data_IF_741541005495
#
_entry.id   IF_741541005495
#
_cell.length_a   1.000
_cell.length_b   1.000
_cell.length_c   1.000
_cell.angle_alpha   90.00
_cell.angle_beta   90.00
_cell.angle_gamma   90.00
#
_symmetry.space_group_name_H-M   'P 1'
#
loop_
_entity.id
_entity.type
_entity.pdbx_description
1 polymer ?
#
# COMPACT_ATOMS: atom_id res chain seq x y z
N UNK A 1 2.59 11.76 -2.69
CA UNK A 1 3.52 10.76 -2.60
C UNK A 1 4.53 11.68 -3.97
N UNK A 2 3.78 11.67 -5.43
CA UNK A 2 4.50 11.97 -6.70
C UNK A 2 5.07 13.32 -6.19
N UNK A 3 4.33 14.13 -6.00
CA UNK A 3 4.70 15.87 -5.38
C UNK A 3 5.71 15.88 -4.47
N UNK A 4 5.58 14.77 -3.59
CA UNK A 4 6.97 14.62 -2.25
C UNK A 4 8.26 14.89 -2.63
N UNK A 5 8.18 13.03 -3.27
CA UNK A 5 9.19 12.19 -4.22
C UNK A 5 9.53 13.11 -5.55
N UNK A 6 8.91 13.80 -6.06
CA UNK A 6 9.70 14.51 -7.46
C UNK A 6 9.16 13.09 -8.16
N UNK A 7 8.26 12.45 -8.20
CA UNK A 7 8.42 11.58 -9.49
C UNK A 7 6.72 11.63 -10.12
N UNK A 8 6.30 10.34 -10.84
CA UNK A 8 5.08 10.38 -11.90
C UNK A 8 5.12 9.01 -12.26
N UNK A 9 3.75 8.93 -11.71
CA UNK A 9 3.14 7.31 -12.50
C UNK A 9 2.74 7.47 -13.59
N UNK A 10 3.34 6.60 -14.67
CA UNK A 10 1.79 6.65 -16.13
C UNK A 10 1.65 5.29 -15.89
N UNK A 11 0.06 5.00 -16.41
CA UNK A 11 0.04 3.52 -17.02
C UNK A 11 0.25 3.65 -18.40
N UNK A 12 1.28 2.29 -18.39
CA UNK A 12 1.43 1.37 -20.05
C UNK A 12 0.16 0.45 -20.08
N UNK A 13 -0.59 0.96 -21.02
CA UNK A 13 -1.16 -0.15 -21.73
C UNK A 13 -1.45 -0.16 -23.26
N UNK A 14 -1.59 -1.23 -23.80
CA UNK A 14 -1.42 -1.72 -25.36
C UNK A 14 -2.58 -0.98 -26.20
N UNK A 15 -4.11 -0.67 -25.49
CA UNK A 15 -4.84 -0.10 -26.11
C UNK A 15 -4.28 1.63 -26.31
N UNK A 16 -3.87 1.69 -25.57
CA UNK A 16 -3.09 3.64 -26.15
C UNK A 16 -1.89 4.05 -26.24
N UNK A 17 -0.93 3.06 -25.56
CA UNK A 17 0.44 3.35 -25.54
C UNK A 17 1.20 2.59 -26.74
N UNK A 18 0.65 1.41 -27.53
CA UNK A 18 0.79 0.66 -28.76
C UNK A 18 0.28 1.59 -30.25
N UNK A 19 0.88 1.59 -30.93
CA UNK A 19 0.51 1.72 -32.50
C UNK A 19 0.13 0.92 -33.12
N UNK A 20 -1.42 1.05 -33.59
CA UNK A 20 -1.59 0.16 -34.07
C UNK A 20 -1.02 -0.69 -35.80
N UNK A 21 -0.21 -1.96 -35.80
CA UNK A 21 0.55 -2.35 -36.64
C UNK A 21 0.46 -3.67 -37.00
N UNK A 22 0.64 -3.99 -38.69
CA UNK A 22 0.39 -5.30 -38.81
C UNK A 22 1.71 -5.48 -39.08
N UNK A 23 2.37 -6.87 -38.02
CA UNK A 23 3.42 -7.47 -38.94
C UNK A 23 2.81 -9.23 -39.19
N UNK A 24 3.67 -9.82 -39.96
CA UNK A 24 3.35 -11.14 -40.14
C UNK A 24 4.03 -11.87 -38.53
N UNK A 25 3.93 -11.51 -37.06
CA UNK A 25 4.06 -11.85 -35.70
C UNK A 25 2.88 -12.04 -34.84
N UNK A 26 2.84 -12.49 -33.96
CA UNK A 26 1.95 -12.84 -32.53
C UNK A 26 1.50 -10.73 -32.36
N UNK A 27 0.59 -10.72 -31.82
CA UNK A 27 0.28 -9.24 -31.15
C UNK A 27 0.77 -9.21 -30.17
N UNK A 28 1.78 -10.21 -29.10
CA UNK A 28 1.67 -9.58 -27.86
C UNK A 28 3.47 -9.62 -28.18
N UNK A 29 3.78 -9.70 -28.92
CA UNK A 29 4.98 -9.55 -29.47
C UNK A 29 4.95 -8.47 -29.88
N UNK A 30 4.30 -7.82 -30.61
CA UNK A 30 4.28 -6.44 -31.05
C UNK A 30 3.89 -5.61 -30.28
N UNK A 31 3.41 -5.72 -29.42
CA UNK A 31 3.01 -5.29 -28.23
C UNK A 31 4.44 -5.00 -27.05
N UNK A 32 5.14 -6.11 -27.08
CA UNK A 32 6.49 -5.79 -26.04
C UNK A 32 7.10 -5.34 -27.39
N UNK A 33 7.56 -5.83 -28.51
CA UNK A 33 8.45 -4.74 -29.13
C UNK A 33 8.51 -3.10 -29.15
N UNK A 34 6.97 -2.80 -28.99
CA UNK A 34 6.86 -1.24 -28.87
C UNK A 34 6.91 -0.34 -27.73
N UNK A 35 6.25 -1.22 -26.38
CA UNK A 35 6.27 -0.68 -25.15
C UNK A 35 8.53 -1.04 -25.09
N UNK A 36 8.95 -2.06 -25.08
CA UNK A 36 10.28 -2.03 -24.70
C UNK A 36 10.25 -2.17 -23.25
N UNK A 37 11.57 -1.87 -22.89
CA UNK A 37 11.69 -2.38 -21.11
C UNK A 37 11.63 -0.72 -20.75
N UNK A 38 11.02 -0.09 -21.45
CA UNK A 38 10.38 1.50 -20.70
C UNK A 38 9.91 1.54 -19.11
N UNK A 39 9.75 0.69 -18.51
CA UNK A 39 8.90 -0.05 -17.22
C UNK A 39 9.62 -0.41 -16.32
N UNK A 40 9.09 0.21 -14.73
CA UNK A 40 9.92 -0.15 -13.90
C UNK A 40 8.93 -1.21 -12.80
N UNK A 41 7.99 -0.61 -13.25
CA UNK A 41 6.61 -1.80 -12.62
C UNK A 41 5.79 -2.56 -13.19
N UNK A 42 5.63 -4.00 -13.31
CA UNK A 42 4.52 -4.68 -13.79
C UNK A 42 3.74 -5.19 -12.92
N UNK A 43 2.84 -4.37 -13.52
CA UNK A 43 1.22 -5.29 -12.37
C UNK A 43 0.65 -5.85 -13.54
N UNK A 44 0.14 -7.63 -12.71
CA UNK A 44 -0.61 -8.65 -13.47
C UNK A 44 -1.72 -8.57 -12.94
N UNK A 45 -2.85 -8.72 -13.52
CA UNK A 45 -4.17 -8.72 -13.11
C UNK A 45 -5.07 -9.58 -13.63
N UNK A 46 -5.26 -10.94 -13.13
CA UNK A 46 -6.34 -11.87 -13.60
C UNK A 46 -7.76 -11.96 -12.91
N UNK A 47 -8.62 -11.93 -14.17
CA UNK A 47 -9.99 -11.95 -13.48
C UNK A 47 -10.64 -13.67 -13.50
N UNK A 48 -11.69 -13.85 -13.44
CA UNK A 48 -12.24 -15.21 -14.13
C UNK A 48 -11.93 -15.74 -15.21
N UNK A 49 -11.55 -15.38 -16.02
CA UNK A 49 -10.48 -15.97 -17.50
C UNK A 49 -8.76 -16.14 -17.51
N UNK A 50 -8.60 -17.25 -17.61
CA UNK A 50 -7.18 -17.36 -17.76
C UNK A 50 -6.90 -16.65 -19.25
N UNK A 51 -7.70 -16.50 -20.39
CA UNK A 51 -7.59 -15.82 -21.59
C UNK A 51 -6.91 -17.05 -22.81
N UNK A 52 -6.87 -16.12 -23.85
CA UNK A 52 -6.66 -16.73 -25.40
C UNK A 52 -5.44 -17.57 -25.34
N UNK A 53 -5.03 -18.81 -25.33
CA UNK A 53 -3.40 -19.16 -25.69
C UNK A 53 -3.04 -18.16 -26.38
N UNK A 54 -1.71 -18.53 -26.64
CA UNK A 54 -0.48 -18.08 -27.36
C UNK A 54 0.22 -18.98 -27.78
N UNK A 55 1.25 -19.13 -28.76
CA UNK A 55 2.51 -19.62 -29.14
C UNK A 55 3.24 -20.04 -28.04
N UNK A 56 3.78 -18.97 -27.33
CA UNK A 56 4.29 -19.43 -26.32
C UNK A 56 4.00 -19.40 -24.43
N UNK A 57 2.30 -19.02 -24.18
CA UNK A 57 1.63 -19.56 -23.18
C UNK A 57 0.31 -20.16 -23.12
N UNK A 58 -0.31 -20.10 -21.90
CA UNK A 58 -1.68 -20.85 -22.34
C UNK A 58 -2.98 -19.78 -22.21
N UNK A 59 -1.76 -18.61 -21.95
CA UNK A 59 -2.37 -17.02 -21.88
C UNK A 59 -1.52 -16.24 -22.32
N UNK A 60 -2.01 -14.75 -23.04
CA UNK A 60 -1.61 -13.78 -23.04
C UNK A 60 -0.98 -13.02 -22.21
N UNK A 61 -1.25 -13.03 -20.65
CA UNK A 61 -1.23 -12.78 -19.50
C UNK A 61 0.23 -13.64 -18.99
N UNK A 62 -0.29 -14.63 -18.88
CA UNK A 62 0.97 -15.66 -18.21
C UNK A 62 2.38 -15.90 -19.43
N UNK A 63 1.99 -15.20 -20.84
CA UNK A 63 2.97 -14.66 -21.83
C UNK A 63 3.75 -13.58 -21.16
N UNK A 64 3.02 -12.48 -20.78
CA UNK A 64 3.44 -11.57 -20.32
C UNK A 64 4.62 -10.91 -18.77
N UNK A 65 3.75 -11.98 -18.35
CA UNK A 65 4.56 -12.37 -16.88
C UNK A 65 5.54 -13.07 -16.89
N UNK A 66 5.71 -14.01 -18.07
CA UNK A 66 6.70 -14.93 -17.93
C UNK A 66 8.16 -13.76 -18.55
N UNK A 67 8.04 -13.02 -19.13
CA UNK A 67 8.69 -12.23 -19.65
C UNK A 67 9.25 -10.83 -18.76
N UNK A 68 8.78 -10.50 -18.44
CA UNK A 68 8.62 -9.51 -16.76
C UNK A 68 9.77 -10.21 -16.39
N UNK A 69 9.19 -11.51 -15.23
CA UNK A 69 10.22 -12.26 -14.94
C UNK A 69 11.36 -12.55 -14.99
N UNK A 70 11.04 -12.66 -16.49
CA UNK A 70 12.49 -13.10 -17.29
C UNK A 70 13.67 -11.57 -16.98
N UNK A 71 13.40 -10.58 -17.39
CA UNK A 71 13.83 -9.57 -17.09
C UNK A 71 14.47 -9.07 -16.03
N UNK A 72 13.15 -9.46 -14.99
CA UNK A 72 13.54 -9.31 -13.54
C UNK A 72 14.36 -10.14 -13.06
N UNK A 73 14.91 -11.34 -13.18
CA UNK A 73 15.79 -12.56 -13.11
C UNK A 73 17.36 -12.11 -13.80
N UNK A 74 17.25 -11.38 -15.15
CA UNK A 74 18.29 -10.82 -15.54
C UNK A 74 19.19 -9.31 -15.15
N UNK A 75 18.33 -8.39 -14.87
CA UNK A 75 19.06 -6.88 -14.31
C UNK A 75 18.30 -7.24 -12.97
N UNK A 76 17.39 -7.28 -12.64
CA UNK A 76 16.91 -7.00 -11.04
C UNK A 76 16.51 -5.59 -11.08
N UNK A 77 15.96 -5.09 -12.01
CA UNK A 77 15.49 -3.82 -12.25
C UNK A 77 13.82 -3.57 -12.29
N UNK A 78 13.21 -4.10 -11.94
CA UNK A 78 11.95 -4.46 -12.14
C UNK A 78 11.02 -4.76 -11.10
N UNK A 79 10.01 -4.29 -11.01
CA UNK A 79 9.31 -4.72 -9.52
C UNK A 79 7.88 -5.57 -10.04
N UNK A 80 7.95 -6.57 -9.89
CA UNK A 80 6.36 -7.21 -10.23
C UNK A 80 5.44 -7.34 -9.25
N UNK A 81 3.99 -7.02 -9.69
CA UNK A 81 2.92 -7.06 -8.56
C UNK A 81 1.92 -7.66 -9.49
N UNK A 82 1.64 -9.11 -8.81
CA UNK A 82 0.35 -9.73 -9.41
C UNK A 82 -1.02 -9.67 -8.53
N UNK A 83 -1.30 -9.65 -9.28
CA UNK A 83 -3.44 -9.59 -8.45
C UNK A 83 -4.12 -10.55 -8.98
N UNK A 84 -5.03 -11.81 -8.08
CA UNK A 84 -5.98 -12.86 -8.56
C UNK A 84 -7.60 -12.03 -8.38
N UNK A 85 -8.63 -12.01 -9.10
CA UNK A 85 -9.57 -11.65 -8.37
C UNK A 85 -10.49 -12.88 -7.77
N UNK A 86 -10.65 -12.80 -6.90
CA UNK A 86 -12.15 -13.55 -5.77
C UNK A 86 -13.27 -13.46 -5.91
N UNK A 87 -13.90 -12.13 -6.52
CA UNK A 87 -15.27 -11.74 -5.98
C UNK A 87 -16.09 -13.08 -6.81
N UNK A 88 -16.96 -13.70 -6.40
CA UNK A 88 -17.88 -14.38 -6.36
C UNK A 88 -18.56 -14.30 -7.86
N UNK A 89 -18.49 -15.68 -8.70
CA UNK A 89 -19.73 -15.36 -9.77
C UNK A 89 -20.93 -14.84 -9.87
N UNK A 90 -21.59 -14.09 -10.26
CA UNK A 90 -22.46 -13.55 -10.48
C UNK A 90 -23.92 -14.55 -10.54
N UNK A 91 -23.48 -15.28 -11.40
CA UNK A 91 -24.45 -16.52 -11.81
C UNK A 91 -23.71 -17.62 -12.56
N UNK A 92 -24.56 -18.65 -12.00
CA UNK A 92 -23.61 -20.12 -12.54
C UNK A 92 -23.24 -20.63 -14.06
N UNK A 93 -23.89 -19.30 -14.65
CA UNK A 93 -23.18 -19.30 -16.21
C UNK A 93 -21.90 -18.73 -16.22
N UNK A 94 -21.31 -18.19 -15.41
CA UNK A 94 -19.94 -17.52 -15.54
C UNK A 94 -19.10 -18.35 -15.21
N UNK A 95 -19.40 -19.54 -14.53
CA UNK A 95 -19.05 -20.65 -14.25
C UNK A 95 -18.26 -21.45 -14.86
N UNK A 96 -16.68 -21.34 -15.42
CA UNK A 96 -15.75 -22.05 -16.52
C UNK A 96 -14.95 -22.91 -15.37
N UNK A 97 -15.13 -24.19 -15.32
CA UNK A 97 -14.28 -25.35 -14.48
C UNK A 97 -12.69 -24.84 -15.24
N UNK A 98 -12.85 -25.52 -16.25
CA UNK A 98 -11.64 -25.15 -17.51
C UNK A 98 -10.85 -24.29 -17.41
N UNK A 99 -11.42 -22.72 -16.57
CA UNK A 99 -10.36 -21.49 -16.70
C UNK A 99 -10.23 -21.47 -15.56
N UNK A 100 -10.94 -22.06 -14.46
CA UNK A 100 -10.50 -21.90 -12.97
C UNK A 100 -9.02 -22.84 -12.77
N UNK A 101 -9.73 -23.50 -13.41
CA UNK A 101 -8.01 -25.05 -13.67
C UNK A 101 -7.31 -24.25 -13.79
N UNK A 102 -7.23 -23.71 -14.90
CA UNK A 102 -5.38 -23.39 -15.30
C UNK A 102 -5.26 -21.99 -14.63
N UNK A 103 -6.09 -21.16 -14.05
CA UNK A 103 -5.60 -20.09 -13.08
C UNK A 103 -5.51 -20.35 -11.31
N UNK A 104 -5.81 -21.54 -11.77
CA UNK A 104 -5.11 -22.33 -10.04
C UNK A 104 -3.75 -23.17 -10.36
N UNK A 105 -3.70 -23.76 -11.77
CA UNK A 105 -2.17 -24.47 -11.96
C UNK A 105 -1.11 -22.94 -12.07
N UNK A 106 -1.61 -21.79 -13.15
CA UNK A 106 -0.97 -20.82 -12.78
C UNK A 106 -0.35 -19.92 -11.25
N UNK A 107 -1.70 -20.00 -10.27
CA UNK A 107 -1.37 -19.53 -9.10
C UNK A 107 -0.35 -20.51 -8.48
N UNK A 108 -0.19 -21.83 -8.50
CA UNK A 108 0.53 -22.77 -8.20
C UNK A 108 2.35 -22.99 -8.90
N UNK A 109 2.08 -22.29 -10.26
CA UNK A 109 3.15 -22.09 -10.54
C UNK A 109 3.82 -20.58 -10.05
N UNK A 110 3.09 -19.96 -9.22
CA UNK A 110 4.03 -18.71 -8.70
C UNK A 110 4.30 -18.61 -7.76
N UNK A 111 3.26 -19.44 -6.67
CA UNK A 111 3.76 -19.88 -5.09
C UNK A 111 5.17 -19.86 -5.02
N UNK A 112 5.89 -20.37 -5.66
CA UNK A 112 7.28 -20.53 -5.13
C UNK A 112 8.49 -19.06 -5.70
N UNK A 113 7.31 -18.49 -6.66
CA UNK A 113 8.29 -17.30 -7.21
C UNK A 113 8.31 -15.90 -5.81
N UNK A 114 7.50 -16.25 -5.34
CA UNK A 114 6.77 -14.75 -4.88
C UNK A 114 5.44 -14.90 -3.79
N UNK A 115 4.72 -13.80 -3.70
CA UNK A 115 3.65 -13.65 -3.17
C UNK A 115 2.89 -12.80 -4.14
N UNK A 116 2.02 -13.22 -4.44
CA UNK A 116 0.43 -12.49 -4.94
C UNK A 116 -0.56 -12.18 -4.41
N UNK A 117 -1.08 -11.07 -4.33
CA UNK A 117 -2.21 -10.48 -3.95
C UNK A 117 -3.80 -10.65 -4.65
N UNK A 118 -4.86 -10.60 -3.85
CA UNK A 118 -5.98 -10.96 -4.12
C UNK A 118 -6.77 -9.76 -4.15
N UNK A 119 -7.82 -9.52 -4.49
CA UNK A 119 -8.90 -8.39 -4.50
C UNK A 119 -10.28 -9.06 -5.28
N UNK A 120 -11.36 -8.33 -4.46
CA UNK A 120 -12.82 -8.70 -4.95
C UNK A 120 -13.35 -7.23 -5.74
N UNK A 121 -13.35 -7.29 -6.34
CA UNK A 121 -13.99 -6.07 -7.85
C UNK A 121 -13.11 -4.71 -7.63
N UNK A 122 -13.65 -3.93 -8.23
CA UNK A 122 -13.13 -2.95 -8.78
C UNK A 122 -12.50 -1.90 -7.80
N UNK A 123 -13.66 -1.42 -6.48
CA UNK A 123 -13.35 -0.83 -5.46
C UNK A 123 -11.81 -1.45 -4.74
N UNK A 124 -12.21 -2.36 -4.26
CA UNK A 124 -11.18 -3.38 -3.92
C UNK A 124 -9.60 -3.45 -4.11
N UNK A 125 -9.56 -3.58 -5.85
CA UNK A 125 -8.47 -3.67 -6.38
C UNK A 125 -7.72 -2.16 -5.81
N UNK A 126 -8.36 -1.00 -6.73
CA UNK A 126 -7.94 -0.05 -6.51
C UNK A 126 -7.05 0.50 -5.17
N UNK A 127 -7.87 0.04 -3.84
CA UNK A 127 -7.36 0.51 -2.74
C UNK A 127 -6.11 -0.17 -2.33
N UNK A 128 -6.35 -1.47 -2.39
CA UNK A 128 -4.78 -2.46 -2.65
C UNK A 128 -4.17 -1.76 -3.60
N UNK A 129 -3.91 -1.62 -4.50
CA UNK A 129 -2.77 -1.17 -5.87
C UNK A 129 -2.44 -0.06 -5.21
N UNK A 130 -3.20 0.69 -4.78
CA UNK A 130 -2.81 2.06 -4.42
C UNK A 130 -1.84 2.06 -2.85
N UNK A 131 -2.28 1.25 -2.09
CA UNK A 131 -1.51 0.65 -1.03
C UNK A 131 -0.29 0.31 -1.11
N UNK A 132 -0.34 -0.90 -1.63
CA UNK A 132 1.03 -1.51 -2.15
C UNK A 132 1.92 -0.91 -3.17
N UNK A 133 1.76 0.13 -4.14
CA UNK A 133 2.47 0.96 -5.08
C UNK A 133 3.12 1.27 -3.73
N UNK A 134 1.94 2.77 -3.11
CA UNK A 134 2.73 3.65 -2.21
C UNK A 134 4.11 3.32 -1.20
N UNK A 135 3.50 1.99 -0.52
CA UNK A 135 4.51 1.19 -0.02
C UNK A 135 5.67 0.65 -0.87
N UNK A 136 5.50 0.32 -2.05
CA UNK A 136 6.87 -0.04 -2.85
C UNK A 136 7.66 1.07 -2.81
N UNK A 137 7.01 2.22 -2.98
CA UNK A 137 7.65 3.51 -3.26
C UNK A 137 8.15 4.00 -2.03
N UNK A 138 8.17 3.35 -1.05
CA UNK A 138 8.28 4.23 0.55
C UNK A 138 9.55 3.42 1.15
N UNK A 139 9.66 2.10 0.21
CA UNK A 139 10.75 1.01 0.75
C UNK A 139 12.15 1.30 0.09
N UNK A 140 11.75 2.10 -1.59
CA UNK A 140 12.91 2.24 -2.60
C UNK A 140 13.36 3.64 -2.20
N UNK A 141 12.83 4.37 -1.75
CA UNK A 141 13.15 5.56 -0.84
C UNK A 141 13.88 5.63 0.39
N UNK A 142 13.14 4.88 0.98
CA UNK A 142 13.93 4.46 2.26
C UNK A 142 15.38 3.35 2.27
N UNK A 143 15.46 2.65 1.35
CA UNK A 143 16.72 1.70 1.36
C UNK A 143 18.11 3.02 0.95
N UNK A 144 17.67 4.15 0.37
CA UNK A 144 18.51 4.80 0.26
C UNK A 144 19.37 5.46 1.41
N UNK A 145 18.55 5.61 1.86
CA UNK A 145 18.50 6.21 3.44
C UNK A 145 18.93 5.22 4.58
N UNK A 146 18.91 4.47 4.51
CA UNK A 146 19.24 3.43 5.78
C UNK A 146 20.65 3.09 5.99
N UNK A 147 20.85 3.19 7.51
CA UNK A 147 21.98 2.21 7.74
C UNK A 147 21.88 1.41 8.62
N UNK A 148 22.41 -0.03 8.78
CA UNK A 148 22.40 -1.09 9.33
C UNK A 148 22.58 -0.65 11.10
N UNK A 149 21.17 -1.55 11.68
CA UNK A 149 20.32 -1.01 12.69
C UNK A 149 21.18 -2.43 13.60
N UNK A 150 21.85 -2.16 14.72
CA UNK A 150 22.40 -3.09 15.77
C UNK A 150 21.55 -3.69 16.75
N UNK A 151 21.33 -4.82 17.69
CA UNK A 151 20.57 -5.41 18.36
C UNK A 151 20.16 -5.30 19.17
N UNK A 152 20.75 -3.94 19.47
CA UNK A 152 20.49 -3.16 20.87
C UNK A 152 19.03 -2.11 20.39
N UNK A 153 19.60 -1.53 19.15
CA UNK A 153 18.42 -0.95 18.71
C UNK A 153 17.21 -1.41 18.28
N UNK A 154 17.49 -2.75 17.89
CA UNK A 154 16.01 -3.75 17.69
C UNK A 154 15.71 -3.89 18.99
N UNK A 155 15.98 -4.29 19.84
CA UNK A 155 15.18 -4.17 21.49
C UNK A 155 14.46 -2.84 21.85
N UNK A 156 15.40 -1.82 21.80
CA UNK A 156 14.68 -0.33 21.77
C UNK A 156 13.75 -0.47 21.22
N UNK A 157 13.72 -0.81 19.98
CA UNK A 157 12.43 -0.74 19.31
C UNK A 157 11.08 -1.41 19.40
N UNK A 158 11.08 -2.40 20.26
CA UNK A 158 9.91 -3.41 20.83
C UNK A 158 9.71 -2.76 22.13
N UNK A 159 10.58 -2.33 22.59
CA UNK A 159 10.39 -1.81 23.83
C UNK A 159 9.43 -0.39 23.75
N UNK A 160 9.71 0.42 22.56
CA UNK A 160 9.13 1.68 22.48
C UNK A 160 7.67 0.87 21.77
N UNK A 161 7.73 0.51 20.68
CA UNK A 161 6.23 -0.42 19.99
C UNK A 161 5.35 -0.87 21.04
N UNK A 162 5.73 -1.65 22.19
CA UNK A 162 4.85 -1.91 23.08
C UNK A 162 4.19 -0.68 24.05
N UNK A 163 4.60 0.75 23.71
CA UNK A 163 4.90 1.73 24.37
C UNK A 163 3.49 2.55 23.86
N UNK A 164 3.79 2.57 22.56
CA UNK A 164 3.20 2.97 21.81
C UNK A 164 1.92 2.10 21.26
N UNK A 165 1.91 0.92 21.63
CA UNK A 165 0.75 0.20 20.91
C UNK A 165 -0.18 0.08 22.06
N UNK A 166 0.13 0.02 23.16
CA UNK A 166 -0.43 0.17 24.98
C UNK A 166 -1.20 1.48 24.87
N UNK A 167 -0.78 2.75 24.40
CA UNK A 167 -1.27 4.17 24.44
C UNK A 167 -2.31 3.88 22.92
N UNK A 168 -2.06 3.88 22.31
CA UNK A 168 -3.51 3.02 21.11
C UNK A 168 -4.80 2.34 21.88
N UNK A 169 -4.36 1.47 22.18
CA UNK A 169 -5.13 0.17 22.84
C UNK A 169 -5.83 0.70 23.94
N UNK A 170 -5.46 2.20 24.60
CA UNK A 170 -5.75 2.48 25.56
C UNK A 170 -6.80 3.71 25.12
N UNK A 171 -6.51 4.44 24.03
CA UNK A 171 -7.68 5.54 23.46
C UNK A 171 -8.28 4.90 22.91
N UNK A 172 -8.54 3.50 22.61
CA UNK A 172 -9.61 2.67 21.74
C UNK A 172 -10.61 2.33 23.16
N UNK A 173 -10.39 2.84 24.07
CA UNK A 173 -11.66 2.38 25.41
C UNK A 173 -11.96 3.55 25.78
N UNK A 174 -13.24 3.32 24.89
CA UNK A 174 -14.66 4.91 25.03
C UNK A 174 -15.78 4.18 26.34
N UNK A 175 -15.45 2.96 26.37
CA UNK A 175 -16.46 1.84 27.10
C UNK A 175 -16.05 0.93 27.61
N UNK A 176 -16.25 0.61 29.24
CA UNK A 176 -15.66 -1.43 29.48
C UNK A 176 -16.26 -1.94 28.30
N UNK A 177 -17.49 -2.20 27.99
CA UNK A 177 -18.50 -2.87 27.38
C UNK A 177 -18.02 -3.54 25.83
N UNK A 178 -17.33 -2.66 25.16
CA UNK A 178 -17.41 -2.31 23.62
C UNK A 178 -15.96 -3.15 23.18
N UNK A 179 -16.35 -4.14 21.90
CA UNK A 179 -15.04 -4.65 21.44
C UNK A 179 -14.35 -3.95 20.87
N UNK A 180 -12.92 -3.71 21.47
CA UNK A 180 -11.72 -2.51 20.49
C UNK A 180 -11.39 -3.00 18.89
N UNK A 181 -11.71 -2.41 18.84
CA UNK A 181 -11.70 -2.33 17.14
C UNK A 181 -12.01 -1.22 16.34
N UNK A 182 -10.52 -0.94 16.31
CA UNK A 182 -9.95 0.13 15.15
C UNK A 182 -10.94 0.50 13.69
N UNK A 183 -11.11 1.11 13.43
CA UNK A 183 -11.64 1.28 12.18
C UNK A 183 -11.36 2.63 11.45
N UNK A 184 -10.56 2.48 10.69
CA UNK A 184 -9.17 3.50 9.38
C UNK A 184 -10.20 4.60 9.34
N UNK A 185 -9.94 5.68 9.53
CA UNK A 185 -10.93 6.58 9.06
C UNK A 185 -10.14 7.35 8.23
N UNK A 186 -11.78 8.05 7.10
CA UNK A 186 -11.33 8.12 5.77
C UNK A 186 -10.71 9.62 5.99
N UNK A 187 -9.78 9.87 5.88
CA UNK A 187 -8.78 11.27 5.94
C UNK A 187 -9.19 12.10 4.20
N UNK A 188 -9.77 12.92 3.89
CA UNK A 188 -9.80 13.84 2.69
C UNK A 188 -9.13 14.98 2.46
N UNK A 189 -8.77 15.18 1.10
CA UNK A 189 -8.02 16.47 1.14
C UNK A 189 -9.23 17.77 0.97
N UNK A 190 -10.75 17.69 1.22
CA UNK A 190 -11.92 17.84 0.83
C UNK A 190 -12.14 18.42 2.18
N UNK A 191 -12.34 19.32 2.64
CA UNK A 191 -12.99 19.77 3.78
C UNK A 191 -14.60 19.26 3.65
N UNK A 192 -15.33 19.34 2.54
CA UNK A 192 -17.05 18.71 2.33
C UNK A 192 -17.24 17.36 2.84
N UNK A 193 -17.68 16.93 3.46
CA UNK A 193 -18.64 15.99 3.99
C UNK A 193 -19.33 15.19 2.55
N UNK A 194 -18.97 14.84 1.43
CA UNK A 194 -20.21 14.16 0.67
C UNK A 194 -21.24 13.08 0.74
N UNK A 195 -22.52 13.50 0.81
CA UNK A 195 -23.19 12.70 0.35
C UNK A 195 -22.83 11.40 0.27
N UNK A 196 -22.69 11.11 -1.26
CA UNK A 196 -22.05 9.93 -1.56
C UNK A 196 -20.49 9.36 -0.93
N UNK A 197 -21.16 8.16 -0.85
CA UNK A 197 -19.18 7.65 -0.66
C UNK A 197 -18.55 7.21 -1.42
N UNK A 198 -18.91 7.40 -2.41
CA UNK A 198 -17.81 7.22 -3.56
C UNK A 198 -17.19 8.33 -3.79
N UNK A 199 -17.04 9.61 -3.58
CA UNK A 199 -16.57 10.84 -3.49
C UNK A 199 -15.74 11.47 -2.75
N UNK A 200 -15.93 10.33 -1.68
CA UNK A 200 -15.08 10.22 0.12
C UNK A 200 -13.69 9.16 -0.44
N UNK A 201 -13.72 8.74 -1.68
CA UNK A 201 -12.46 7.86 -2.07
C UNK A 201 -11.81 8.44 -3.00
N UNK A 202 -12.58 9.10 -3.68
CA UNK A 202 -11.81 10.45 -4.99
C UNK A 202 -10.88 11.31 -3.76
N UNK A 203 -11.00 11.73 -3.23
CA UNK A 203 -9.87 12.77 -2.46
C UNK A 203 -9.39 12.10 -1.56
N UNK A 204 -9.59 10.98 -1.10
CA UNK A 204 -8.55 10.08 0.45
C UNK A 204 -7.08 10.36 0.30
N UNK A 205 -6.81 10.48 0.89
CA UNK A 205 -5.22 10.89 1.59
C UNK A 205 -5.27 9.14 2.45
N UNK A 206 -4.27 8.66 2.03
CA UNK A 206 -3.57 7.20 2.61
C UNK A 206 -2.73 8.03 3.97
N UNK A 207 -3.23 7.21 4.96
CA UNK A 207 -2.28 7.42 6.40
C UNK A 207 -0.64 7.22 6.10
N UNK A 208 -0.31 6.25 4.96
CA UNK A 208 0.93 6.10 4.35
C UNK A 208 1.53 7.23 3.96
N UNK A 209 0.46 8.07 3.19
CA UNK A 209 1.38 9.60 2.86
C UNK A 209 1.18 10.76 3.76
N UNK A 210 1.07 10.52 4.78
CA UNK A 210 1.05 11.34 5.94
C UNK A 210 2.29 11.23 6.75
N UNK A 211 2.65 9.97 7.00
CA UNK A 211 3.34 9.37 7.59
C UNK A 211 4.86 9.58 6.83
N UNK A 212 4.94 10.01 5.34
CA UNK A 212 6.08 9.97 4.95
C UNK A 212 6.28 11.85 4.16
N UNK A 213 5.31 12.16 4.55
CA UNK A 213 5.60 13.79 4.07
C UNK A 213 6.01 14.63 4.73
N UNK A 214 7.22 15.51 4.64
CA UNK A 214 8.20 16.53 5.13
C UNK A 214 6.61 17.86 5.88
N UNK A 215 5.63 17.71 5.18
CA UNK A 215 4.91 18.53 4.94
C UNK A 215 4.00 18.86 6.72
N UNK A 216 3.51 20.15 6.98
CA UNK A 216 2.61 19.84 8.16
C UNK A 216 1.13 19.43 7.93
N UNK A 217 0.35 18.73 7.84
CA UNK A 217 -1.09 18.79 8.18
C UNK A 217 -1.75 19.10 9.12
N UNK A 218 -2.91 19.49 8.96
CA UNK A 218 -4.15 20.21 9.46
C UNK A 218 -5.35 19.12 9.52
N UNK A 219 -5.80 18.43 10.61
CA UNK A 219 -6.86 17.79 10.00
C UNK A 219 -8.13 17.91 10.62
N UNK A 220 -9.16 18.34 10.11
CA UNK A 220 -9.71 18.70 11.04
C UNK A 220 -11.64 17.92 10.94
N UNK A 221 -11.75 17.69 11.76
CA UNK A 221 -12.97 16.83 12.11
C UNK A 221 -14.17 16.77 13.59
N UNK A 222 -15.45 16.95 13.43
CA UNK A 222 -16.03 16.36 14.59
C UNK A 222 -15.71 15.99 15.60
N UNK A 223 -15.70 15.95 16.80
CA UNK A 223 -15.28 15.29 17.65
C UNK A 223 -15.56 13.46 18.00
N UNK A 224 -16.92 13.25 17.33
CA UNK A 224 -17.04 12.04 17.53
C UNK A 224 -16.14 11.18 16.50
N UNK A 225 -15.51 11.41 15.54
CA UNK A 225 -14.54 11.24 14.70
C UNK A 225 -12.69 10.48 15.64
N UNK A 226 -12.90 10.52 16.82
CA UNK A 226 -11.73 10.12 17.42
C UNK A 226 -10.03 10.35 17.04
N UNK A 227 -9.96 11.50 16.99
CA UNK A 227 -8.88 12.78 16.20
C UNK A 227 -7.67 11.99 17.49
N UNK A 228 -8.15 12.33 18.84
CA UNK A 228 -7.42 11.28 19.82
C UNK A 228 -6.35 9.53 19.32
N UNK A 229 -7.67 8.97 18.91
CA UNK A 229 -6.96 7.57 18.80
C UNK A 229 -6.43 7.58 17.60
N UNK A 230 -6.96 8.38 16.35
CA UNK A 230 -5.83 8.92 15.08
C UNK A 230 -4.70 9.23 15.35
N UNK A 231 -4.51 10.35 15.98
CA UNK A 231 -3.21 10.31 16.71
C UNK A 231 -2.44 9.81 17.46
N UNK A 232 -2.84 8.47 18.26
CA UNK A 232 -1.91 7.36 18.74
C UNK A 232 -1.63 6.86 17.50
N UNK A 233 -2.54 6.26 16.47
CA UNK A 233 -2.10 5.38 15.49
C UNK A 233 -1.26 6.12 14.74
N UNK A 234 -1.41 7.39 13.79
CA UNK A 234 -0.08 7.88 13.46
C UNK A 234 1.37 7.61 13.77
N UNK A 235 1.36 7.62 15.38
CA UNK A 235 2.53 7.62 16.40
C UNK A 235 2.90 5.95 16.53
N UNK A 236 2.19 5.10 16.24
CA UNK A 236 2.67 3.49 16.06
C UNK A 236 3.09 3.72 15.24
N UNK A 237 1.90 3.78 13.70
CA UNK A 237 2.45 3.72 12.62
C UNK A 237 4.09 4.36 11.92
N UNK A 238 4.13 5.39 12.47
CA UNK A 238 5.77 6.34 12.24
C UNK A 238 6.58 5.23 12.65
N UNK A 239 6.51 4.86 14.08
CA UNK A 239 7.38 4.36 14.64
C UNK A 239 7.50 2.19 14.04
N UNK A 240 7.08 2.15 13.62
CA UNK A 240 6.96 0.77 12.71
C UNK A 240 7.94 1.33 11.46
N UNK A 241 7.83 2.55 10.73
CA UNK A 241 8.62 2.89 10.13
C UNK A 241 9.54 3.79 10.35
N UNK A 242 9.92 3.76 11.33
CA UNK A 242 11.44 4.25 11.76
C UNK A 242 11.47 5.38 12.10
N UNK A 243 10.28 6.34 12.38
CA UNK A 243 10.54 7.63 12.43
C UNK A 243 10.01 7.52 14.53
N UNK A 244 10.27 8.73 15.00
CA UNK A 244 9.86 8.78 16.32
C UNK A 244 8.78 10.14 16.00
N UNK A 245 7.47 9.86 16.05
CA UNK A 245 6.47 10.99 16.33
C UNK A 245 6.40 10.84 18.08
N UNK A 246 5.67 12.18 18.41
CA UNK A 246 5.25 12.24 19.62
C UNK A 246 4.24 12.84 19.43
N UNK A 247 3.36 12.19 20.13
CA UNK A 247 1.73 13.08 20.47
C UNK A 247 1.59 14.19 21.40
N UNK A 248 1.33 15.60 21.21
CA UNK A 248 0.77 16.03 22.09
C UNK A 248 -0.88 16.28 21.83
N UNK A 249 -1.43 16.52 23.24
CA UNK A 249 -2.47 17.44 23.96
C UNK A 249 -2.67 18.38 24.11
N UNK A 250 -3.11 19.31 23.09
CA UNK A 250 -3.58 20.31 23.57
C UNK A 250 -4.45 21.20 25.02
N UNK A 251 -5.06 19.94 25.53
CA UNK A 251 -5.68 20.15 26.61
C UNK A 251 -4.65 20.33 28.18
N UNK A 252 -3.29 19.70 27.35
CA UNK A 252 -2.29 19.43 28.39
C UNK A 252 -1.41 20.28 28.68
N UNK A 253 -0.95 21.31 27.25
CA UNK A 253 0.35 21.40 27.01
C UNK A 253 -0.15 22.77 25.93
N UNK A 254 0.57 23.99 26.83
CA UNK A 254 0.11 25.65 26.66
C UNK A 254 1.35 25.91 25.23
N UNK A 255 1.37 26.42 24.73
CA UNK A 255 2.04 27.14 23.11
C UNK A 255 3.27 27.17 23.47
N UNK A 256 3.77 28.10 25.08
CA UNK A 256 4.67 28.52 24.99
C UNK A 256 6.06 27.79 25.80
N UNK A 257 5.33 25.87 26.17
CA UNK A 257 5.73 25.26 26.49
C UNK A 257 6.28 23.63 25.72
N UNK A 258 5.49 24.23 24.33
CA UNK A 258 5.70 22.86 23.59
C UNK A 258 7.47 22.27 23.57
N UNK A 259 8.09 23.12 23.39
CA UNK A 259 9.63 22.87 23.32
C UNK A 259 10.09 21.79 24.70
N UNK A 260 9.63 22.50 25.65
CA UNK A 260 9.40 21.82 27.12
C UNK A 260 8.74 20.22 27.24
N UNK A 261 8.06 20.20 26.53
CA UNK A 261 6.50 19.49 26.97
C UNK A 261 7.45 18.05 25.43
N UNK A 262 8.07 18.71 24.48
CA UNK A 262 8.54 17.34 23.36
C UNK A 262 9.70 16.47 24.22
N UNK A 263 10.46 17.38 24.99
CA UNK A 263 11.67 17.30 25.95
C UNK A 263 11.48 16.25 26.71
N UNK A 264 10.65 16.55 27.77
CA UNK A 264 9.99 15.59 28.77
C UNK A 264 9.16 14.19 28.24
N UNK A 265 8.50 14.35 27.00
CA UNK A 265 8.33 13.41 26.50
C UNK A 265 9.53 12.67 26.04
N UNK A 266 10.01 12.70 25.11
CA UNK A 266 11.78 11.93 25.25
C UNK A 266 11.95 11.49 26.22
N UNK A 267 12.54 12.29 26.80
CA UNK A 267 13.67 11.83 28.01
C UNK A 267 12.42 10.27 28.92
N UNK A 268 10.80 10.69 29.16
CA UNK A 268 10.15 9.62 29.22
C UNK A 268 10.46 8.49 28.87
N UNK A 269 10.23 8.14 27.89
CA UNK A 269 10.54 7.41 26.64
C UNK A 269 12.20 6.62 26.65
N UNK A 270 12.85 7.58 27.11
CA UNK A 270 14.24 7.01 27.38
C UNK A 270 14.34 6.60 28.39
N UNK A 271 13.62 6.76 29.46
CA UNK A 271 13.64 5.80 31.03
C UNK A 271 12.89 4.91 30.51
N UNK A 272 12.15 4.74 30.31
CA UNK A 272 11.00 3.26 29.76
C UNK A 272 12.01 2.22 28.87
N UNK A 273 13.12 2.85 28.57
CA UNK A 273 14.23 1.56 27.65
C UNK A 273 15.20 1.11 28.63
N UNK A 274 15.56 1.79 29.50
CA UNK A 274 16.44 1.71 30.46
C UNK A 274 15.80 0.75 32.04
N UNK A 275 14.67 0.90 32.01
CA UNK A 275 14.12 -0.36 33.13
C UNK A 275 13.30 -1.45 32.07
#
# INVERSE_FOLDING_TARGET
MGEIYKFRIESLKWEKDVRPTIKDKDGQLIIFDQIGESFEIFIGIMNKKFGSPTPRAGSGTEEEFNEAFKRYKEKNDLEIIFYFNEEPPQSMSEINASELLKIEEFRKKLQPKGIYGFYNGVSEFEEKLRKHITRYFIEEYKKESATPSNAKQLINKEALRKVFKKRFNDSLKGFDEQPQIWIEPIISRTGTLSQNPDENFSHRVLIEEILLSEKSYFINAPAQFGLTTLGHHLVSEAWENNELWIYLDNSSTKPHTIHKSVLNEVNSLDQKLKM
#
